data_IF_262004676948
#
_entry.id   IF_262004676948
#
_cell.length_a   1.000
_cell.length_b   1.000
_cell.length_c   1.000
_cell.angle_alpha   90.00
_cell.angle_beta   90.00
_cell.angle_gamma   90.00
#
_symmetry.space_group_name_H-M   'P 1'
#
loop_
_entity.id
_entity.type
_entity.pdbx_description
1 polymer ?
#
# COMPACT_ATOMS: atom_id res chain seq x y z
N UNK A 1 17.05 -17.18 -6.96
CA UNK A 1 15.51 -16.84 -7.15
C UNK A 1 15.57 -15.90 -8.40
N UNK A 2 14.49 -16.46 -9.78
CA UNK A 2 13.70 -15.72 -10.59
C UNK A 2 13.23 -15.18 -10.01
N UNK A 3 13.30 -14.11 -9.00
CA UNK A 3 11.53 -12.93 -8.71
C UNK A 3 10.97 -12.79 -9.96
N UNK A 4 9.89 -13.19 -10.29
CA UNK A 4 8.65 -13.27 -11.12
C UNK A 4 8.70 -11.34 -11.58
N UNK A 5 9.51 -10.96 -12.43
CA UNK A 5 8.99 -9.46 -12.61
C UNK A 5 7.79 -8.80 -12.69
N UNK A 6 7.31 -9.90 -13.76
CA UNK A 6 5.67 -9.79 -14.42
C UNK A 6 4.97 -9.24 -13.19
N UNK A 7 4.74 -10.72 -12.44
CA UNK A 7 3.79 -11.23 -10.58
C UNK A 7 4.37 -9.97 -9.94
N UNK A 8 5.66 -9.66 -9.65
CA UNK A 8 5.86 -8.26 -8.83
C UNK A 8 5.02 -6.74 -9.15
N UNK A 9 5.17 -6.65 -10.31
CA UNK A 9 4.35 -5.49 -11.11
C UNK A 9 2.99 -5.25 -11.03
N UNK A 10 2.49 -6.49 -11.32
CA UNK A 10 0.81 -6.85 -11.22
C UNK A 10 0.50 -6.75 -9.63
N UNK A 11 1.57 -7.16 -8.89
CA UNK A 11 0.89 -7.51 -7.10
C UNK A 11 1.22 -5.85 -7.05
N UNK A 12 2.43 -4.75 -7.47
CA UNK A 12 2.32 -3.21 -7.13
C UNK A 12 1.39 -2.91 -7.36
N UNK A 13 0.33 -3.11 -8.86
CA UNK A 13 -0.45 -2.06 -9.44
C UNK A 13 -1.76 -2.62 -8.63
N UNK A 14 -2.07 -3.98 -7.90
CA UNK A 14 -3.23 -4.02 -7.34
C UNK A 14 -3.44 -3.04 -6.10
N UNK A 15 -1.80 -3.56 -5.30
CA UNK A 15 -1.91 -2.99 -3.98
C UNK A 15 -2.19 -0.97 -4.12
N UNK A 16 -1.43 -0.38 -5.24
CA UNK A 16 -1.40 0.86 -5.48
C UNK A 16 -2.98 0.89 -5.78
N UNK A 17 -3.71 0.57 -6.55
CA UNK A 17 -5.12 0.39 -6.62
C UNK A 17 -5.80 0.66 -5.37
N UNK A 18 -5.44 -0.19 -4.58
CA UNK A 18 -6.16 -0.61 -3.27
C UNK A 18 -6.26 0.44 -2.42
N UNK A 19 -4.92 1.03 -2.52
CA UNK A 19 -4.39 2.34 -1.61
C UNK A 19 -5.15 3.30 -1.92
N UNK A 20 -5.19 4.03 -3.49
CA UNK A 20 -5.70 4.86 -4.28
C UNK A 20 -7.68 5.00 -3.81
N UNK A 21 -8.25 3.65 -4.26
CA UNK A 21 -9.68 3.77 -4.27
C UNK A 21 -10.23 3.52 -2.70
N UNK A 22 -9.53 2.70 -1.50
CA UNK A 22 -9.99 2.90 -0.60
C UNK A 22 -8.85 2.89 0.47
N UNK A 23 -8.28 3.73 0.69
CA UNK A 23 -7.33 4.51 1.50
C UNK A 23 -7.79 4.02 2.75
N UNK A 24 -7.17 2.95 3.85
CA UNK A 24 -7.42 2.59 5.01
C UNK A 24 -6.50 3.88 5.91
N UNK A 25 -6.01 5.22 5.53
CA UNK A 25 -5.50 6.04 6.38
C UNK A 25 -5.85 7.01 6.08
N UNK A 26 -5.13 8.00 6.93
CA UNK A 26 -5.32 9.78 6.70
C UNK A 26 -4.23 10.11 5.51
N UNK A 27 -4.69 11.31 4.83
CA UNK A 27 -3.87 11.24 3.71
C UNK A 27 -2.03 11.77 4.22
N UNK A 28 -1.84 12.17 5.03
CA UNK A 28 -0.56 12.13 5.58
C UNK A 28 0.31 11.09 5.19
N UNK A 29 -0.40 9.82 6.17
CA UNK A 29 0.43 8.63 6.02
C UNK A 29 0.23 8.08 4.69
N UNK A 30 -0.30 8.28 3.87
CA UNK A 30 -0.30 7.70 2.23
C UNK A 30 0.62 8.88 1.66
N UNK A 31 1.02 9.82 2.03
CA UNK A 31 1.96 10.90 0.99
C UNK A 31 3.39 9.89 0.39
N UNK A 32 3.91 9.30 1.59
CA UNK A 32 5.62 8.66 1.69
C UNK A 32 5.02 7.78 0.42
N UNK A 33 4.03 6.60 0.66
CA UNK A 33 3.73 5.22 -0.22
C UNK A 33 3.91 5.91 -1.89
N UNK A 34 2.50 7.30 -1.72
CA UNK A 34 2.08 8.03 -3.10
C UNK A 34 3.82 7.76 -3.79
N UNK A 35 4.57 8.67 -2.96
CA UNK A 35 6.05 9.34 -3.48
C UNK A 35 6.61 8.11 -4.11
N UNK A 36 6.55 6.92 -3.56
CA UNK A 36 7.41 5.93 -4.03
C UNK A 36 6.74 5.12 -5.27
N UNK A 37 5.59 5.67 -5.42
CA UNK A 37 4.45 4.78 -7.09
C UNK A 37 5.45 5.89 -8.03
N UNK A 38 5.40 7.32 -7.52
CA UNK A 38 5.82 8.60 -8.41
C UNK A 38 7.23 7.95 -8.69
N UNK A 39 8.22 8.19 -7.76
CA UNK A 39 9.32 7.56 -8.27
C UNK A 39 9.43 6.13 -9.10
N UNK A 40 8.20 5.22 -8.71
CA UNK A 40 8.32 3.82 -10.14
C UNK A 40 7.78 4.19 -10.96
N UNK A 41 7.21 5.36 -10.84
CA UNK A 41 6.26 5.27 -12.45
C UNK A 41 6.82 6.37 -13.58
N UNK A 42 7.66 7.58 -12.88
CA UNK A 42 8.06 8.93 -12.88
C UNK A 42 9.53 8.90 -13.06
N UNK A 43 10.45 8.18 -11.96
CA UNK A 43 11.57 7.95 -12.45
C UNK A 43 12.34 9.36 -11.41
N UNK A 44 13.41 10.54 -11.30
CA UNK A 44 13.38 11.03 -10.92
C UNK A 44 13.26 12.47 -10.94
N UNK A 45 12.34 13.06 -10.18
CA UNK A 45 11.33 14.57 -10.15
C UNK A 45 12.01 15.63 -10.75
N UNK A 46 11.38 15.86 -11.92
CA UNK A 46 11.73 16.92 -12.74
C UNK A 46 10.79 18.59 -11.95
N UNK A 47 11.30 19.64 -12.37
CA UNK A 47 10.32 20.56 -12.09
C UNK A 47 9.05 20.70 -12.90
N UNK A 48 7.96 21.03 -13.11
CA UNK A 48 6.44 21.18 -12.96
C UNK A 48 6.30 19.99 -13.60
N UNK A 49 6.54 19.29 -12.79
CA UNK A 49 5.91 17.37 -13.12
C UNK A 49 4.75 17.55 -12.89
N UNK A 50 3.81 17.11 -13.65
CA UNK A 50 2.12 16.91 -13.40
C UNK A 50 2.10 15.87 -12.66
N UNK A 51 1.31 15.95 -11.87
CA UNK A 51 0.68 14.48 -11.23
C UNK A 51 -0.63 13.66 -11.95
N UNK A 52 0.48 12.76 -12.23
CA UNK A 52 -0.15 11.31 -12.42
C UNK A 52 -1.98 11.78 -12.17
N UNK A 53 -2.63 11.06 -13.35
CA UNK A 53 -4.39 11.29 -13.18
C UNK A 53 -4.48 9.88 -11.81
N UNK A 54 -4.20 9.17 -11.85
CA UNK A 54 -4.62 8.14 -10.96
C UNK A 54 -5.00 9.11 -9.65
N UNK A 55 -3.56 9.92 -9.09
CA UNK A 55 -3.15 10.54 -7.85
C UNK A 55 -3.80 12.02 -7.71
N UNK A 56 -4.18 12.30 -8.87
CA UNK A 56 -5.02 13.56 -8.99
C UNK A 56 -5.84 13.78 -7.38
N UNK A 57 -6.95 12.68 -7.11
CA UNK A 57 -8.24 13.39 -6.85
C UNK A 57 -7.31 12.93 -5.26
N UNK A 58 -6.28 12.85 -4.80
CA UNK A 58 -5.44 12.28 -3.34
C UNK A 58 -5.30 13.81 -2.62
N UNK A 59 -5.73 14.74 -3.48
CA UNK A 59 -5.21 16.07 -3.09
C UNK A 59 -3.58 16.18 -2.04
N UNK A 60 -2.84 15.40 -2.01
CA UNK A 60 -1.59 15.62 -1.70
C UNK A 60 -0.49 17.02 -1.64
N UNK A 61 -1.06 17.79 -2.47
CA UNK A 61 -0.67 18.83 -3.27
C UNK A 61 1.09 18.94 -3.03
N UNK A 62 1.88 19.86 -2.38
CA UNK A 62 3.07 20.08 -1.89
C UNK A 62 3.94 18.90 -1.17
N UNK A 63 2.92 18.37 -0.24
CA UNK A 63 3.65 17.70 0.48
C UNK A 63 4.56 16.02 -0.47
N UNK A 64 3.42 15.52 -1.50
CA UNK A 64 4.19 15.32 -2.44
C UNK A 64 5.26 14.94 -3.43
N UNK A 65 5.29 16.41 -3.51
CA UNK A 65 6.40 16.98 -4.38
C UNK A 65 7.70 16.63 -3.87
N UNK A 66 7.53 17.07 -2.38
CA UNK A 66 8.69 17.22 -1.69
C UNK A 66 8.91 16.04 -1.04
N UNK A 67 8.16 15.00 -1.15
CA UNK A 67 8.37 13.41 -1.08
C UNK A 67 8.97 12.93 -2.39
N UNK A 68 8.51 13.23 -3.25
CA UNK A 68 9.04 12.88 -4.43
C UNK A 68 10.38 13.43 -4.69
N UNK A 69 10.74 14.08 -4.65
CA UNK A 69 12.08 15.13 -4.68
C UNK A 69 13.58 14.45 -3.33
N UNK A 70 12.68 14.08 -2.48
CA UNK A 70 13.73 13.31 -1.39
C UNK A 70 14.07 12.00 -2.12
N UNK A 71 13.10 11.12 -2.88
CA UNK A 71 13.90 9.88 -3.71
C UNK A 71 14.69 9.88 -4.77
N UNK A 72 15.14 11.28 -5.47
CA UNK A 72 15.36 11.34 -6.73
C UNK A 72 17.25 10.69 -6.94
N UNK A 73 17.37 9.42 -6.09
CA UNK A 73 18.29 8.61 -6.23
C UNK A 73 17.95 7.22 -6.29
N UNK A 74 16.85 6.59 -6.35
CA UNK A 74 16.29 5.29 -6.18
C UNK A 74 15.33 4.86 -7.28
N UNK A 75 16.46 3.54 -7.88
CA UNK A 75 15.86 3.07 -8.72
C UNK A 75 14.49 2.94 -9.10
N UNK A 76 13.37 2.71 -9.77
CA UNK A 76 12.49 2.32 -10.00
C UNK A 76 11.89 1.32 -9.63
N UNK A 77 13.22 0.07 -9.38
CA UNK A 77 12.49 -1.22 -9.16
C UNK A 77 12.52 -0.73 -7.43
N UNK A 78 13.30 -0.39 -6.71
CA UNK A 78 13.78 -0.20 -5.20
C UNK A 78 12.46 0.87 -5.08
N UNK A 79 11.72 1.79 -5.63
CA UNK A 79 10.83 2.41 -5.57
C UNK A 79 9.47 1.58 -5.16
N UNK A 80 9.41 0.62 -6.32
CA UNK A 80 8.33 -0.27 -6.48
C UNK A 80 8.21 -1.53 -5.35
N UNK A 81 9.77 -1.86 -4.76
CA UNK A 81 9.92 -2.47 -3.80
C UNK A 81 9.77 -1.66 -2.45
N UNK A 82 10.35 -0.78 -2.53
CA UNK A 82 9.72 0.39 -0.75
C UNK A 82 8.04 0.35 -0.83
N UNK A 83 7.13 0.91 -2.30
CA UNK A 83 6.01 1.05 -2.09
C UNK A 83 5.03 -0.13 -1.69
N UNK A 84 5.69 -1.70 -1.78
CA UNK A 84 5.25 -2.72 -1.66
C UNK A 84 5.06 -2.86 -0.19
N UNK A 85 6.65 -2.95 0.30
CA UNK A 85 6.68 -2.94 1.73
C UNK A 85 6.22 -1.60 2.31
N UNK A 86 5.99 -0.67 2.01
CA UNK A 86 5.05 -0.08 3.01
C UNK A 86 3.35 -0.14 2.92
N UNK A 87 2.87 -0.79 1.82
CA UNK A 87 1.36 -1.14 1.64
C UNK A 87 1.11 -1.64 1.77
N UNK A 88 1.74 -3.27 1.48
CA UNK A 88 0.75 -4.32 1.95
C UNK A 88 0.75 -4.74 3.18
N UNK A 89 1.43 -4.69 4.20
CA UNK A 89 1.42 -4.71 5.95
C UNK A 89 -0.70 -4.60 5.96
N UNK A 90 -0.91 -2.99 5.49
CA UNK A 90 -2.48 -2.93 5.17
C UNK A 90 -3.34 -3.72 4.45
N UNK A 91 -3.38 -4.56 3.63
CA UNK A 91 -3.73 -4.84 2.35
C UNK A 91 -3.68 -6.05 1.94
N UNK A 92 -2.45 -6.80 2.63
CA UNK A 92 -1.96 -8.48 2.40
C UNK A 92 -3.20 -8.92 3.61
N UNK A 93 -4.08 -8.38 4.12
CA UNK A 93 -4.74 -9.21 5.62
C UNK A 93 -5.70 -8.84 5.45
N UNK A 94 -6.92 -9.98 5.23
CA UNK A 94 -8.64 -10.05 4.55
C UNK A 94 -9.32 -10.36 6.27
N UNK A 95 -10.01 -8.82 6.49
CA UNK A 95 -10.43 -9.43 7.78
C UNK A 95 -12.19 -9.80 7.44
N UNK A 96 -12.35 -10.88 8.41
CA UNK A 96 -13.45 -11.39 8.17
C UNK A 96 -14.44 -11.13 9.84
N UNK A 97 -15.22 -10.47 9.98
CA UNK A 97 -15.94 -10.54 11.11
C UNK A 97 -16.79 -11.81 11.59
N UNK A 98 -16.82 -12.40 12.71
CA UNK A 98 -17.57 -13.92 12.83
C UNK A 98 -17.37 -14.16 14.10
N UNK A 99 -18.54 -15.05 14.65
CA UNK A 99 -18.57 -15.49 16.03
C UNK A 99 -18.05 -16.88 16.12
N UNK A 100 -17.37 -16.74 17.00
CA UNK A 100 -16.49 -18.33 17.30
C UNK A 100 -17.20 -18.25 18.81
N UNK A 101 -17.05 -19.75 19.01
CA UNK A 101 -17.43 -20.56 20.37
C UNK A 101 -16.67 -20.74 21.16
N UNK A 102 -16.52 -19.72 22.44
CA UNK A 102 -15.54 -20.25 23.42
C UNK A 102 -15.13 -21.36 23.92
N UNK A 103 -14.18 -21.53 24.98
CA UNK A 103 -13.68 -22.80 25.46
C UNK A 103 -15.08 -23.00 26.68
N UNK A 104 -15.89 -22.26 27.46
CA UNK A 104 -16.79 -21.82 28.42
C UNK A 104 -18.05 -22.08 27.29
N UNK A 105 -18.78 -22.32 26.28
CA UNK A 105 -19.16 -22.54 25.57
C UNK A 105 -20.22 -21.42 25.21
N UNK A 106 -19.87 -20.13 24.92
CA UNK A 106 -20.51 -19.04 24.93
C UNK A 106 -19.89 -18.51 23.08
N UNK A 107 -20.81 -17.83 22.89
CA UNK A 107 -20.44 -17.40 21.25
C UNK A 107 -19.73 -15.62 21.55
N UNK A 108 -18.78 -15.95 20.84
CA UNK A 108 -18.35 -14.26 20.99
C UNK A 108 -17.39 -13.66 19.53
N UNK A 109 -18.01 -12.19 19.15
CA UNK A 109 -17.54 -11.56 18.67
C UNK A 109 -16.07 -11.60 17.90
N UNK A 110 -16.12 -11.77 17.15
CA UNK A 110 -13.89 -11.91 16.94
C UNK A 110 -13.68 -11.55 15.60
N UNK A 111 -12.66 -11.02 15.29
CA UNK A 111 -12.37 -10.79 13.74
C UNK A 111 -11.02 -11.48 13.62
N UNK A 112 -11.31 -12.35 12.13
CA UNK A 112 -10.44 -13.81 11.65
C UNK A 112 -9.41 -12.61 10.50
N UNK A 113 -8.37 -12.55 10.92
CA UNK A 113 -7.53 -11.78 9.82
C UNK A 113 -7.04 -12.99 8.93
N UNK A 114 -7.12 -13.21 7.77
CA UNK A 114 -6.59 -14.14 7.06
C UNK A 114 -5.15 -13.28 6.39
N UNK A 115 -4.08 -14.11 6.70
CA UNK A 115 -2.72 -13.34 5.60
C UNK A 115 -2.14 -14.97 4.92
N UNK A 116 -0.88 -14.39 4.14
CA UNK A 116 0.05 -15.22 3.21
C UNK A 116 0.74 -16.16 4.42
N UNK A 117 1.00 -15.49 6.03
CA UNK A 117 1.77 -16.01 6.94
C UNK A 117 0.74 -17.45 7.22
N UNK A 118 -1.00 -17.02 7.42
CA UNK A 118 -1.53 -17.75 8.06
C UNK A 118 -2.83 -16.93 8.68
N UNK A 119 -3.66 -17.27 9.78
CA UNK A 119 -4.89 -17.32 10.32
C UNK A 119 -4.54 -16.58 12.01
N UNK A 120 -5.25 -15.25 11.74
CA UNK A 120 -4.70 -14.43 13.16
C UNK A 120 -6.07 -14.06 13.43
N UNK A 121 -6.44 -14.25 15.15
CA UNK A 121 -7.70 -14.05 15.52
C UNK A 121 -6.89 -12.58 16.86
N UNK A 122 -8.14 -12.05 16.13
CA UNK A 122 -8.35 -10.42 17.11
C UNK A 122 -9.37 -10.22 17.33
N UNK A 123 -9.39 -10.24 18.93
CA UNK A 123 -10.48 -10.23 19.89
C UNK A 123 -11.26 -8.66 19.79
#
# INVERSE_FOLDING_TARGET
MYNDVVSLHHYYLQLRQNLVSTPRHPAENITQPIAFAYQAELSDWRPCQETPIWAQHLNLGPALTRAHQALATLSQQDARLAFIRAVMPNYNMHLHAMTLRTKDGKDAPVWIGVTPKGIEVYQ
#
